data_IF_730426838693
#
_entry.id   IF_730426838693
#
_cell.length_a   1.000
_cell.length_b   1.000
_cell.length_c   1.000
_cell.angle_alpha   90.00
_cell.angle_beta   90.00
_cell.angle_gamma   90.00
#
_symmetry.space_group_name_H-M   'P 1'
#
loop_
_entity.id
_entity.type
_entity.pdbx_description
1 polymer ?
#
# COMPACT_ATOMS: atom_id res chain seq x y z
N UNK A 1 -24.82 -37.65 70.31
CA UNK A 1 -23.70 -37.05 70.19
C UNK A 1 -23.58 -36.97 68.91
N UNK A 2 -24.26 -35.63 68.00
CA UNK A 2 -23.94 -35.20 66.49
C UNK A 2 -23.04 -34.72 66.40
N UNK A 3 -22.17 -35.46 65.20
CA UNK A 3 -21.01 -34.53 64.38
C UNK A 3 -21.63 -33.74 63.52
N UNK A 4 -21.01 -32.20 63.50
CA UNK A 4 -21.66 -31.75 61.99
C UNK A 4 -20.42 -31.89 61.19
N UNK A 5 -20.41 -31.87 60.49
CA UNK A 5 -19.82 -31.77 59.02
C UNK A 5 -19.62 -30.54 58.64
N UNK A 6 -18.39 -29.61 58.78
CA UNK A 6 -18.45 -28.53 58.05
C UNK A 6 -18.09 -28.52 56.37
N UNK A 7 -18.31 -27.95 55.90
CA UNK A 7 -17.88 -28.04 54.03
C UNK A 7 -17.89 -26.26 53.87
N UNK A 8 -15.96 -26.36 53.22
CA UNK A 8 -15.80 -24.86 53.26
C UNK A 8 -15.73 -24.82 51.96
N UNK A 9 -16.17 -23.62 51.41
CA UNK A 9 -16.46 -23.21 50.00
C UNK A 9 -15.15 -22.86 49.27
N UNK A 10 -14.86 -23.85 48.02
CA UNK A 10 -13.90 -23.48 47.33
C UNK A 10 -14.24 -22.43 46.22
N UNK A 11 -13.47 -21.45 46.73
CA UNK A 11 -13.33 -20.33 45.78
C UNK A 11 -12.57 -20.82 44.95
N UNK A 12 -13.18 -21.03 43.30
CA UNK A 12 -12.31 -21.23 42.56
C UNK A 12 -12.29 -19.70 41.82
N UNK A 13 -10.93 -19.31 41.84
CA UNK A 13 -10.73 -18.00 40.99
C UNK A 13 -10.23 -18.34 39.60
N UNK A 14 -11.05 -17.90 38.87
CA UNK A 14 -10.73 -17.56 37.15
C UNK A 14 -10.37 -16.65 37.08
N UNK A 15 -8.65 -17.24 36.89
CA UNK A 15 -7.96 -16.29 36.01
C UNK A 15 -8.22 -16.24 34.67
N UNK A 16 -9.30 -15.08 34.75
CA UNK A 16 -8.87 -14.34 33.24
C UNK A 16 -7.19 -13.90 32.78
N UNK A 17 -7.03 -14.64 31.76
CA UNK A 17 -5.71 -14.34 31.85
C UNK A 17 -5.98 -13.44 30.50
N UNK A 18 -5.99 -12.22 30.89
CA UNK A 18 -5.45 -11.05 29.40
C UNK A 18 -4.37 -11.01 28.94
N UNK A 19 -4.69 -12.14 27.82
CA UNK A 19 -3.85 -12.17 26.58
C UNK A 19 -3.27 -10.55 25.83
N UNK A 20 -2.44 -10.19 26.57
CA UNK A 20 -2.01 -9.10 25.61
C UNK A 20 -1.38 -9.94 24.40
N UNK A 21 -2.26 -9.63 23.29
CA UNK A 21 -1.63 -9.65 21.65
C UNK A 21 -0.62 -8.53 22.13
N UNK A 22 0.13 -9.03 21.83
CA UNK A 22 1.67 -8.36 21.61
C UNK A 22 1.44 -8.56 20.70
N UNK A 23 0.83 -6.88 20.00
CA UNK A 23 0.96 -6.53 18.37
C UNK A 23 2.30 -6.78 17.69
N UNK A 24 2.57 -8.15 17.43
CA UNK A 24 4.03 -7.94 16.34
C UNK A 24 3.76 -7.17 15.40
N UNK A 25 4.39 -6.15 15.27
CA UNK A 25 4.24 -5.14 14.40
C UNK A 25 4.56 -5.76 12.89
N UNK A 26 3.01 -6.05 12.59
CA UNK A 26 2.91 -6.31 11.34
C UNK A 26 3.13 -5.77 10.14
N UNK A 27 4.37 -5.67 9.71
CA UNK A 27 4.76 -4.98 8.37
C UNK A 27 4.54 -5.32 7.16
N UNK A 28 3.69 -6.26 7.26
CA UNK A 28 3.02 -6.74 6.29
C UNK A 28 1.15 -5.88 5.43
N UNK A 29 0.44 -6.99 5.08
CA UNK A 29 -0.75 -6.64 4.20
C UNK A 29 -1.58 -7.50 5.99
N UNK A 30 -2.11 -7.36 6.92
CA UNK A 30 -3.27 -7.73 7.35
C UNK A 30 -5.07 -7.75 6.64
N UNK A 31 -5.53 -9.37 6.44
CA UNK A 31 -6.74 -9.14 6.50
C UNK A 31 -7.53 -7.82 7.12
N UNK A 32 -8.50 -7.17 6.77
CA UNK A 32 -9.61 -6.54 7.05
C UNK A 32 -10.92 -6.67 6.91
N UNK A 33 -10.89 -8.43 6.75
CA UNK A 33 -12.05 -9.07 7.00
C UNK A 33 -11.91 -10.98 7.31
N UNK A 34 -12.19 -10.77 8.14
CA UNK A 34 -12.03 -12.92 8.90
C UNK A 34 -12.25 -13.74 8.09
N UNK A 35 -13.38 -13.08 7.15
CA UNK A 35 -13.98 -13.93 5.96
C UNK A 35 -15.05 -15.27 6.35
N UNK A 36 -15.53 -14.75 8.19
CA UNK A 36 -16.34 -15.67 8.72
C UNK A 36 -17.64 -14.55 9.27
N UNK A 37 -17.24 -13.53 9.79
CA UNK A 37 -18.68 -12.51 10.10
C UNK A 37 -17.98 -11.02 10.00
N UNK A 38 -18.72 -10.16 10.10
CA UNK A 38 -18.41 -9.00 10.24
C UNK A 38 -17.89 -8.00 11.54
N UNK A 39 -17.27 -8.92 12.22
CA UNK A 39 -16.61 -8.33 13.69
C UNK A 39 -15.81 -7.20 12.96
N UNK A 40 -15.70 -6.28 14.33
CA UNK A 40 -14.84 -5.27 13.42
C UNK A 40 -15.17 -4.56 12.34
N UNK A 41 -16.31 -4.47 11.93
CA UNK A 41 -17.49 -3.58 11.09
C UNK A 41 -18.67 -3.04 11.65
N UNK A 42 -18.72 -2.01 11.32
CA UNK A 42 -20.23 -1.41 12.29
C UNK A 42 -20.92 -0.87 10.61
N UNK A 43 -22.33 -0.75 10.75
CA UNK A 43 -23.06 -0.45 9.73
C UNK A 43 -23.09 1.03 9.88
N UNK A 44 -22.91 2.07 8.85
CA UNK A 44 -23.28 3.21 8.74
C UNK A 44 -24.26 3.89 7.71
N UNK A 45 -24.99 5.10 8.15
CA UNK A 45 -26.20 5.68 7.33
C UNK A 45 -27.17 4.36 7.04
N UNK A 46 -27.95 4.89 5.76
CA UNK A 46 -29.14 3.83 5.07
C UNK A 46 -29.12 2.07 5.93
N UNK A 47 -30.11 1.74 5.20
CA UNK A 47 -30.59 0.50 5.67
C UNK A 47 -30.26 -0.74 4.72
N UNK A 48 -29.56 -0.67 4.08
CA UNK A 48 -28.87 -1.93 3.46
C UNK A 48 -28.04 -3.38 4.23
N UNK A 49 -28.76 -4.43 3.52
CA UNK A 49 -28.58 -5.41 4.15
C UNK A 49 -26.69 -5.42 3.96
N UNK A 50 -26.10 -6.38 4.99
CA UNK A 50 -24.45 -6.57 4.52
C UNK A 50 -24.58 -8.53 5.68
N UNK A 51 -23.89 -8.93 4.79
CA UNK A 51 -24.11 -10.27 4.98
C UNK A 51 -22.52 -11.20 5.05
N UNK A 52 -22.17 -12.31 5.32
CA UNK A 52 -21.56 -13.23 4.82
C UNK A 52 -21.49 -14.15 4.10
N UNK A 53 -20.77 -14.42 2.97
CA UNK A 53 -21.62 -15.59 2.31
C UNK A 53 -20.21 -16.32 1.66
N UNK A 54 -19.61 -17.46 1.45
CA UNK A 54 -18.22 -17.89 1.27
C UNK A 54 -17.05 -17.60 1.14
N UNK A 55 -16.74 -16.63 2.52
CA UNK A 55 -16.00 -15.58 2.50
C UNK A 55 -15.39 -14.51 2.25
N UNK A 56 -17.01 -14.22 1.32
CA UNK A 56 -16.91 -12.43 0.90
C UNK A 56 -17.82 -11.79 1.86
N UNK A 57 -17.60 -10.82 2.18
CA UNK A 57 -18.89 -9.57 2.17
C UNK A 57 -19.75 -9.37 1.33
N UNK A 58 -20.98 -9.35 1.66
CA UNK A 58 -22.45 -8.97 0.62
C UNK A 58 -22.82 -8.57 1.19
N UNK A 59 -23.09 -7.08 0.20
CA UNK A 59 -24.12 -5.80 0.09
C UNK A 59 -25.23 -6.24 -0.69
N UNK A 60 -26.81 -5.80 0.01
CA UNK A 60 -27.64 -5.69 -0.57
C UNK A 60 -28.87 -4.52 -0.49
N UNK A 61 -29.54 -3.87 -1.81
CA UNK A 61 -29.79 -3.00 -1.60
C UNK A 61 -30.87 -3.29 -0.78
N UNK A 62 -31.46 -1.79 -0.27
CA UNK A 62 -32.32 -1.93 0.44
C UNK A 62 -33.51 -0.97 -0.02
N UNK A 63 -34.90 -1.25 0.03
CA UNK A 63 -36.01 -0.50 -1.29
C UNK A 63 -36.25 1.17 -0.54
N UNK A 64 -35.87 2.17 -0.90
CA UNK A 64 -35.55 3.52 -0.66
C UNK A 64 -34.42 3.96 0.67
N UNK A 65 -34.08 3.02 0.88
CA UNK A 65 -32.69 3.42 1.90
C UNK A 65 -32.06 4.81 0.60
N UNK A 66 -30.95 5.41 1.80
CA UNK A 66 -30.46 6.29 1.45
C UNK A 66 -29.06 5.22 1.11
N UNK A 67 -27.72 5.86 0.63
CA UNK A 67 -26.40 5.02 0.73
C UNK A 67 -26.20 4.56 1.97
N UNK A 68 -25.67 3.15 2.48
CA UNK A 68 -25.16 2.14 3.56
C UNK A 68 -23.89 2.27 3.48
N UNK A 69 -23.15 2.06 4.43
CA UNK A 69 -22.06 1.84 4.72
C UNK A 69 -21.21 0.97 5.68
N UNK A 70 -20.60 -0.14 5.28
CA UNK A 70 -20.13 -1.04 6.43
C UNK A 70 -18.59 -0.09 6.46
N UNK A 71 -18.49 0.30 7.55
CA UNK A 71 -17.07 0.51 8.31
C UNK A 71 -16.57 0.18 8.73
N UNK A 72 -15.13 0.15 8.73
CA UNK A 72 -13.89 -0.31 10.24
C UNK A 72 -14.28 0.29 11.49
N UNK A 73 -14.74 -0.65 12.24
CA UNK A 73 -14.42 0.23 13.74
C UNK A 73 -13.01 0.82 14.03
N UNK A 74 -12.32 0.40 13.42
CA UNK A 74 -10.62 1.11 13.41
C UNK A 74 -10.84 1.95 12.45
N UNK A 75 -9.60 3.16 12.71
CA UNK A 75 -9.52 4.34 11.54
C UNK A 75 -7.94 4.58 11.13
N UNK A 76 -7.62 4.86 10.22
CA UNK A 76 -6.77 5.09 9.16
C UNK A 76 -6.46 6.08 9.16
N UNK A 77 -4.54 6.70 9.43
CA UNK A 77 -4.00 7.53 8.47
C UNK A 77 -3.28 7.27 7.32
N UNK A 78 -2.65 6.84 7.05
CA UNK A 78 -1.77 6.58 6.17
C UNK A 78 -1.93 5.01 5.67
N UNK A 79 -1.94 4.67 4.71
CA UNK A 79 -2.44 3.38 4.34
C UNK A 79 -1.65 2.53 3.00
N UNK A 80 -1.86 1.57 3.01
CA UNK A 80 -2.05 0.89 1.42
C UNK A 80 -3.23 -0.30 1.48
N UNK A 81 -4.52 -0.26 1.04
CA UNK A 81 -5.56 -0.89 0.83
C UNK A 81 -5.78 -1.91 -0.80
N UNK A 82 -5.93 -3.10 -0.56
CA UNK A 82 -6.41 -3.81 -1.35
C UNK A 82 -7.50 -4.57 -1.29
N UNK A 83 -8.67 -4.48 -2.42
CA UNK A 83 -9.51 -5.90 -2.56
C UNK A 83 -9.85 -5.43 -3.79
N UNK A 84 -10.69 -6.89 -3.81
CA UNK A 84 -11.55 -7.37 -5.68
C UNK A 84 -13.09 -7.17 -4.82
N UNK A 85 -13.82 -6.17 -5.98
CA UNK A 85 -14.86 -6.28 -5.88
C UNK A 85 -15.87 -6.27 -6.93
N UNK A 86 -17.10 -7.01 -6.67
CA UNK A 86 -17.83 -7.40 -8.05
C UNK A 86 -19.31 -6.63 -7.95
N UNK A 87 -19.61 -5.78 -8.60
CA UNK A 87 -20.81 -5.35 -8.68
C UNK A 87 -21.96 -5.30 -9.21
N UNK A 88 -23.52 -5.56 -9.09
CA UNK A 88 -24.73 -5.60 -10.18
C UNK A 88 -24.07 -4.57 -11.23
N UNK A 89 -24.44 -4.38 -12.56
CA UNK A 89 -24.09 -3.81 -13.90
C UNK A 89 -24.88 -2.68 -13.11
N UNK A 90 -26.37 -2.71 -12.25
CA UNK A 90 -27.34 -1.57 -12.30
C UNK A 90 -26.76 -0.61 -11.12
N UNK A 91 -26.01 -1.05 -10.06
CA UNK A 91 -25.93 -0.30 -8.86
C UNK A 91 -24.28 0.28 -8.79
N UNK A 92 -24.32 1.44 -8.47
CA UNK A 92 -22.98 2.37 -8.28
C UNK A 92 -22.59 1.81 -6.96
N UNK A 93 -21.45 1.84 -6.49
CA UNK A 93 -21.00 1.65 -4.88
C UNK A 93 -19.68 2.20 -5.00
N UNK A 94 -19.03 2.02 -3.59
CA UNK A 94 -17.74 2.67 -3.59
C UNK A 94 -17.04 2.23 -2.83
N UNK A 95 -15.48 2.84 -2.09
CA UNK A 95 -15.07 2.78 -0.62
C UNK A 95 -14.65 4.17 -0.59
N UNK A 96 -15.28 4.06 0.94
CA UNK A 96 -14.93 5.75 1.33
C UNK A 96 -13.61 5.34 2.23
N UNK A 97 -12.62 6.10 1.89
CA UNK A 97 -11.39 5.84 2.61
C UNK A 97 -11.40 7.38 3.82
N UNK A 98 -10.64 7.49 4.80
CA UNK A 98 -10.76 8.18 5.83
C UNK A 98 -11.98 9.27 6.05
N UNK A 99 -12.82 8.08 5.81
CA UNK A 99 -14.26 8.89 6.21
C UNK A 99 -14.73 9.24 7.71
N UNK A 100 -15.58 9.94 8.28
CA UNK A 100 -16.41 10.12 9.21
C UNK A 100 -17.81 10.19 9.21
N UNK A 101 -18.22 10.51 10.47
CA UNK A 101 -19.40 10.68 10.68
C UNK A 101 -19.61 11.28 11.65
N UNK A 102 -20.63 12.50 11.63
CA UNK A 102 -20.51 13.94 12.92
C UNK A 102 -20.97 13.49 14.02
N UNK A 103 -20.08 13.28 14.96
CA UNK A 103 -19.61 13.12 16.52
C UNK A 103 -19.37 11.38 16.30
N UNK A 104 -19.51 10.40 16.03
CA UNK A 104 -18.93 9.82 15.60
C UNK A 104 -19.86 8.66 15.56
N UNK A 105 -21.25 9.72 15.26
CA UNK A 105 -23.06 8.64 15.28
C UNK A 105 -22.86 7.66 14.13
N UNK A 106 -23.14 6.51 14.20
CA UNK A 106 -23.17 5.40 13.22
C UNK A 106 -24.59 6.13 12.69
N UNK A 107 -25.50 6.56 12.87
CA UNK A 107 -26.89 7.42 12.04
C UNK A 107 -26.53 8.44 11.27
N UNK A 108 -25.54 9.17 11.99
CA UNK A 108 -25.17 10.24 10.92
C UNK A 108 -24.89 10.28 9.47
N UNK A 109 -25.10 11.60 8.59
CA UNK A 109 -24.20 10.92 7.07
C UNK A 109 -22.85 10.39 6.94
N UNK A 110 -22.02 9.64 6.70
CA UNK A 110 -21.18 8.99 6.29
C UNK A 110 -20.74 10.66 5.45
N UNK A 111 -19.22 11.23 5.55
CA UNK A 111 -18.75 11.87 4.49
C UNK A 111 -17.41 12.06 4.19
N UNK A 112 -16.26 11.97 3.48
CA UNK A 112 -15.23 12.14 3.19
C UNK A 112 -14.80 11.56 2.00
N UNK A 113 -13.42 11.09 0.95
CA UNK A 113 -13.11 10.76 0.39
C UNK A 113 -13.26 9.41 -0.16
N UNK A 114 -13.91 9.13 -1.02
CA UNK A 114 -14.50 7.28 -1.83
C UNK A 114 -13.83 7.78 -3.02
N UNK A 115 -13.32 6.20 -3.34
CA UNK A 115 -12.82 5.69 -4.28
C UNK A 115 -14.04 4.94 -5.02
N UNK A 116 -14.22 5.77 -6.62
CA UNK A 116 -15.08 5.21 -7.15
C UNK A 116 -16.14 3.92 -7.36
N UNK A 117 -16.87 3.36 -7.18
CA UNK A 117 -16.72 1.90 -8.09
C UNK A 117 -18.77 2.10 -8.90
N UNK A 118 -17.95 1.92 -10.56
CA UNK A 118 -19.02 2.24 -11.46
C UNK A 118 -18.76 1.76 -13.09
N UNK A 119 -19.82 1.93 -13.29
CA UNK A 119 -19.81 0.83 -15.39
C UNK A 119 -19.72 2.04 -15.86
N UNK A 120 -19.29 3.42 -15.51
CA UNK A 120 -19.90 4.93 -15.92
C UNK A 120 -18.40 5.62 -16.63
N UNK A 121 -17.33 4.43 -16.59
CA UNK A 121 -15.76 5.30 -16.87
C UNK A 121 -15.22 5.80 -15.80
N UNK A 122 -15.76 6.01 -14.66
CA UNK A 122 -15.21 7.19 -13.15
C UNK A 122 -14.44 5.80 -12.50
N UNK A 123 -14.64 4.24 -12.04
CA UNK A 123 -14.14 3.47 -11.43
C UNK A 123 -12.81 4.07 -11.24
N UNK A 124 -12.28 4.07 -9.68
CA UNK A 124 -11.09 4.65 -9.40
C UNK A 124 -10.56 5.90 -9.29
N UNK A 125 -11.11 7.11 -9.47
CA UNK A 125 -11.57 8.26 -9.48
C UNK A 125 -11.58 8.45 -7.98
N UNK A 126 -11.41 9.51 -7.37
CA UNK A 126 -11.97 10.16 -5.84
C UNK A 126 -13.32 10.86 -6.20
N UNK A 127 -14.18 10.79 -5.26
CA UNK A 127 -15.19 11.99 -5.01
C UNK A 127 -15.36 11.61 -3.54
N UNK A 128 -16.41 12.89 -3.30
CA UNK A 128 -16.10 13.50 -1.92
C UNK A 128 -17.52 13.11 -1.46
N UNK A 129 -18.34 12.45 -1.26
CA UNK A 129 -19.06 11.67 -0.41
C UNK A 129 -19.40 12.88 0.65
N UNK A 130 -20.52 13.55 0.33
CA UNK A 130 -21.15 14.52 1.19
C UNK A 130 -20.47 15.55 1.68
N UNK A 131 -18.87 15.59 1.16
CA UNK A 131 -17.87 16.58 1.10
C UNK A 131 -17.11 17.42 0.30
N UNK A 132 -18.20 17.44 -0.81
CA UNK A 132 -17.83 18.56 -1.52
C UNK A 132 -17.66 18.15 -3.25
N UNK A 133 -18.10 16.71 -3.66
CA UNK A 133 -17.81 16.29 -4.99
C UNK A 133 -17.17 15.50 -5.09
N UNK A 134 -16.86 15.61 -6.62
CA UNK A 134 -15.47 15.43 -7.22
C UNK A 134 -14.12 15.76 -6.26
N UNK A 135 -13.33 15.26 -6.20
CA UNK A 135 -11.83 15.22 -5.71
C UNK A 135 -11.18 15.30 -6.58
N UNK A 136 -11.46 14.27 -7.33
CA UNK A 136 -9.82 14.41 -8.65
C UNK A 136 -10.54 15.34 -9.58
N UNK A 137 -9.23 16.03 -9.99
CA UNK A 137 -9.88 17.41 -11.36
C UNK A 137 -10.94 17.07 -12.00
N UNK A 138 -11.76 18.24 -12.97
CA UNK A 138 -12.48 17.67 -14.11
C UNK A 138 -11.16 17.23 -15.84
N UNK A 139 -10.11 18.06 -15.32
CA UNK A 139 -9.11 17.72 -16.50
C UNK A 139 -8.24 16.26 -16.56
N UNK A 140 -8.26 15.73 -15.46
CA UNK A 140 -7.40 14.84 -14.90
C UNK A 140 -8.48 13.49 -14.90
N UNK A 141 -10.07 13.63 -14.92
CA UNK A 141 -11.06 12.52 -15.15
C UNK A 141 -11.27 11.99 -16.74
N UNK A 142 -10.63 11.19 -17.01
CA UNK A 142 -11.14 10.85 -18.28
C UNK A 142 -11.70 9.47 -18.09
N UNK A 143 -12.88 9.13 -18.68
CA UNK A 143 -13.30 8.01 -18.95
C UNK A 143 -12.96 7.03 -19.65
N UNK A 144 -12.84 5.92 -18.73
CA UNK A 144 -12.48 4.65 -19.15
C UNK A 144 -13.04 3.12 -18.91
N UNK A 145 -12.41 2.20 -19.69
CA UNK A 145 -13.05 0.88 -19.60
C UNK A 145 -12.43 -0.14 -18.99
N UNK A 146 -11.77 0.64 -17.67
CA UNK A 146 -10.09 -0.51 -17.17
C UNK A 146 -11.52 -1.55 -15.83
N UNK A 147 -12.96 -0.90 -15.29
CA UNK A 147 -13.65 -1.73 -15.29
C UNK A 147 -14.56 -2.33 -15.96
N UNK A 148 -14.49 -4.14 -15.40
CA UNK A 148 -15.35 -5.17 -15.81
C UNK A 148 -16.23 -5.22 -15.70
N UNK A 149 -17.73 -5.08 -16.01
CA UNK A 149 -19.11 -5.46 -15.53
C UNK A 149 -19.02 -6.93 -15.32
N UNK A 150 -19.82 -7.26 -14.06
CA UNK A 150 -20.18 -8.85 -14.07
C UNK A 150 -18.68 -9.17 -13.30
N UNK A 151 -17.47 -9.07 -13.22
CA UNK A 151 -16.64 -9.56 -12.99
C UNK A 151 -15.98 -9.05 -11.83
N UNK A 152 -14.70 -9.91 -11.27
CA UNK A 152 -14.04 -9.25 -10.30
C UNK A 152 -13.13 -8.24 -10.95
N UNK A 153 -13.35 -7.15 -10.26
CA UNK A 153 -12.20 -6.27 -10.39
C UNK A 153 -11.15 -5.79 -9.26
N UNK A 154 -10.11 -5.68 -9.24
CA UNK A 154 -8.95 -5.58 -8.02
C UNK A 154 -9.19 -4.13 -8.44
N UNK A 155 -8.90 -3.41 -6.89
CA UNK A 155 -8.29 -2.11 -6.64
C UNK A 155 -7.31 -2.38 -5.67
N UNK A 156 -6.51 -1.44 -5.97
CA UNK A 156 -5.10 -0.83 -4.81
C UNK A 156 -5.26 0.85 -5.01
N UNK A 157 -5.04 0.94 -4.01
CA UNK A 157 -5.23 2.28 -3.06
C UNK A 157 -4.20 2.80 -2.19
N UNK A 158 -3.31 3.80 -2.49
CA UNK A 158 -2.22 4.30 -1.13
C UNK A 158 -2.89 5.48 -0.88
N UNK A 159 -2.91 5.66 0.05
CA UNK A 159 -3.20 7.23 0.82
C UNK A 159 -1.74 7.20 1.61
N UNK A 160 -1.33 8.40 1.24
CA UNK A 160 -0.37 8.61 2.06
C UNK A 160 0.08 10.12 2.47
N UNK A 161 0.10 10.70 3.39
CA UNK A 161 -0.03 12.33 3.47
C UNK A 161 -1.50 12.90 2.68
N UNK A 162 -0.87 13.67 1.77
CA UNK A 162 -1.94 14.59 1.46
C UNK A 162 -2.36 13.79 0.13
N UNK A 163 -1.95 12.91 -0.23
CA UNK A 163 -1.67 12.42 -1.52
C UNK A 163 -2.73 11.04 -1.40
N UNK A 164 -3.71 10.71 -2.22
CA UNK A 164 -4.13 9.31 -2.67
C UNK A 164 -4.10 8.78 -4.27
N UNK A 165 -3.42 7.67 -4.27
CA UNK A 165 -3.36 6.75 -5.69
C UNK A 165 -3.98 6.09 -5.67
N UNK A 166 -4.92 5.94 -7.08
CA UNK A 166 -5.45 4.41 -7.15
C UNK A 166 -5.00 3.75 -8.24
N UNK A 167 -5.17 2.45 -8.54
CA UNK A 167 -5.32 1.50 -9.62
C UNK A 167 -6.35 0.79 -9.47
N UNK A 168 -6.62 0.72 -10.83
CA UNK A 168 -7.78 -0.64 -11.19
C UNK A 168 -7.61 -1.86 -12.12
N UNK A 169 -7.31 -2.62 -11.65
CA UNK A 169 -6.66 -4.02 -12.57
C UNK A 169 -5.38 -3.85 -13.06
N UNK A 170 -5.12 -3.38 -11.95
CA UNK A 170 -3.44 -3.34 -12.36
C UNK A 170 -3.10 -1.97 -12.71
N UNK A 171 -4.26 -1.21 -13.45
CA UNK A 171 -3.96 0.01 -14.29
C UNK A 171 -4.41 1.34 -13.42
N UNK A 172 -2.92 2.39 -13.33
CA UNK A 172 -3.05 3.93 -12.68
C UNK A 172 -4.61 4.71 -13.17
N UNK A 173 -5.12 5.10 -12.23
CA UNK A 173 -6.02 5.74 -12.44
C UNK A 173 -6.00 6.83 -12.06
N UNK A 174 -5.97 7.53 -10.49
CA UNK A 174 -5.73 8.59 -10.12
C UNK A 174 -4.53 8.77 -9.29
N UNK A 175 -3.88 10.23 -9.38
CA UNK A 175 -2.73 10.37 -8.58
C UNK A 175 -3.05 11.75 -7.79
N UNK A 176 -3.74 12.16 -7.11
CA UNK A 176 -4.47 13.06 -6.48
C UNK A 176 -3.79 13.41 -4.98
N UNK A 177 -3.15 14.92 -5.63
CA UNK A 177 -2.63 15.34 -4.04
C UNK A 177 -3.78 16.86 -3.53
N UNK A 178 -4.67 16.36 -2.38
CA UNK A 178 -5.72 17.11 -1.78
C UNK A 178 -5.51 17.45 -0.88
N UNK A 179 -4.62 19.03 -0.47
CA UNK A 179 -4.16 19.42 1.03
C UNK A 179 -5.37 20.11 1.89
N UNK A 180 -6.55 20.72 1.43
CA UNK A 180 -7.77 21.36 1.94
C UNK A 180 -8.44 19.48 2.59
N UNK A 181 -8.71 18.43 1.95
CA UNK A 181 -9.57 17.56 2.37
C UNK A 181 -8.56 16.63 3.62
N UNK A 182 -7.64 16.56 3.29
CA UNK A 182 -6.53 15.81 4.06
C UNK A 182 -6.22 16.55 5.50
N UNK A 183 -6.63 18.36 5.46
CA UNK A 183 -6.35 18.59 7.12
C UNK A 183 -7.54 18.37 7.52
N UNK A 184 -8.67 17.96 6.76
CA UNK A 184 -10.44 17.75 7.26
C UNK A 184 -10.50 16.15 7.51
N UNK A 185 -10.15 15.44 6.69
CA UNK A 185 -10.13 14.18 6.47
C UNK A 185 -8.68 13.06 6.13
N UNK A 186 -7.66 13.52 7.29
CA UNK A 186 -6.47 13.27 7.37
C UNK A 186 -6.50 11.93 7.89
N UNK A 187 -7.62 11.15 8.76
CA UNK A 187 -7.38 9.96 9.18
C UNK A 187 -8.88 9.92 9.65
N UNK A 188 -9.53 8.42 9.58
CA UNK A 188 -11.38 7.90 9.28
C UNK A 188 -11.09 6.50 9.29
N UNK A 189 -12.46 6.23 8.71
CA UNK A 189 -12.52 4.49 8.45
C UNK A 189 -12.41 4.18 7.30
N UNK A 190 -12.52 3.60 6.75
CA UNK A 190 -12.70 2.73 5.46
C UNK A 190 -14.06 1.99 5.92
N UNK A 191 -14.42 2.34 4.34
CA UNK A 191 -16.56 2.38 4.36
C UNK A 191 -16.43 1.42 3.21
N UNK A 192 -17.78 0.45 3.21
CA UNK A 192 -17.89 -0.67 1.82
C UNK A 192 -19.59 0.18 1.25
N UNK A 193 -19.80 1.04 0.35
CA UNK A 193 -20.91 1.35 -0.04
C UNK A 193 -21.70 0.49 -0.76
N UNK A 194 -22.68 0.38 -0.06
CA UNK A 194 -23.97 -0.45 -1.10
C UNK A 194 -25.10 1.39 -1.20
N UNK A 195 -24.86 1.44 -2.25
CA UNK A 195 -25.48 2.30 -2.81
C UNK A 195 -27.56 2.47 -2.72
N UNK A 196 -27.33 3.62 -2.84
CA UNK A 196 -28.99 3.80 -2.56
C UNK A 196 -29.68 3.84 -3.78
N UNK A 197 -30.73 2.97 -3.70
CA UNK A 197 -31.94 2.90 -4.49
C UNK A 197 -32.90 3.56 -4.59
N UNK A 198 -33.52 4.07 -6.20
CA UNK A 198 -35.50 4.62 -6.23
C UNK A 198 -36.06 3.02 -5.44
N UNK A 199 -37.54 3.55 -4.99
CA UNK A 199 -38.43 2.69 -4.57
C UNK A 199 -38.98 1.78 -5.63
N UNK A 200 -38.81 0.85 -5.38
CA UNK A 200 -39.55 -0.64 -6.34
C UNK A 200 -38.37 -0.50 -7.65
N UNK A 201 -37.05 -0.49 -7.22
CA UNK A 201 -35.70 -0.69 -7.57
C UNK A 201 -35.00 -1.93 -6.87
N UNK A 202 -34.68 -2.92 -7.88
CA UNK A 202 -33.53 -4.19 -6.98
C UNK A 202 -34.33 -4.80 -6.39
N UNK A 203 -33.97 -6.00 -5.43
CA UNK A 203 -32.62 -6.10 -4.89
C UNK A 203 -31.43 -6.13 -5.61
N UNK A 204 -30.60 -5.62 -5.75
CA UNK A 204 -28.73 -5.56 -6.73
C UNK A 204 -28.19 -5.54 -5.18
N UNK A 205 -26.67 -6.03 -6.14
CA UNK A 205 -25.94 -6.77 -5.01
C UNK A 205 -24.30 -6.38 -4.88
N UNK A 206 -23.45 -6.25 -4.14
CA UNK A 206 -22.25 -5.60 -4.47
C UNK A 206 -21.57 -6.44 -3.24
N UNK A 207 -20.44 -7.25 -3.93
CA UNK A 207 -19.46 -8.33 -3.35
C UNK A 207 -18.12 -7.99 -2.93
N UNK A 208 -17.41 -8.20 -1.96
CA UNK A 208 -15.68 -7.73 -1.73
C UNK A 208 -15.27 -9.27 -1.12
N UNK A 209 -14.06 -9.04 -1.23
CA UNK A 209 -13.27 -10.07 -1.18
C UNK A 209 -12.10 -9.69 -0.91
N UNK A 210 -11.16 -10.12 -0.24
CA UNK A 210 -9.49 -9.86 -0.08
C UNK A 210 -9.53 -8.69 0.30
N UNK A 211 -10.09 -8.11 1.46
CA UNK A 211 -9.84 -6.66 1.86
C UNK A 211 -8.99 -6.89 2.57
N UNK A 212 -7.46 -6.21 2.21
CA UNK A 212 -6.29 -6.38 2.92
C UNK A 212 -5.71 -4.33 2.98
N UNK A 213 -5.35 -4.48 4.29
CA UNK A 213 -4.31 -3.05 4.20
C UNK A 213 -3.10 -3.27 5.21
N UNK A 214 -2.62 -2.47 4.92
CA UNK A 214 -1.06 -2.46 4.98
C UNK A 214 -0.74 -0.73 6.32
N UNK A 215 -0.77 -0.84 7.30
CA UNK A 215 -0.57 0.61 7.97
C UNK A 215 0.83 0.92 7.75
N UNK A 216 0.30 2.10 7.37
CA UNK A 216 1.70 3.45 7.12
C UNK A 216 1.95 4.43 7.58
N UNK A 217 1.46 4.43 9.06
CA UNK A 217 1.54 5.80 9.73
C UNK A 217 2.52 5.85 10.55
N UNK A 218 3.31 4.66 10.88
CA UNK A 218 4.36 4.45 11.34
C UNK A 218 5.74 4.85 10.16
N UNK A 219 5.47 5.20 9.10
CA UNK A 219 6.57 5.38 8.11
C UNK A 219 6.61 6.82 8.13
N UNK A 220 8.45 7.00 8.10
CA UNK A 220 8.87 8.47 7.95
C UNK A 220 9.42 8.45 6.72
N UNK A 221 9.52 9.52 5.87
CA UNK A 221 9.61 10.11 4.66
C UNK A 221 11.41 10.18 5.36
N UNK A 222 11.96 9.29 4.56
CA UNK A 222 13.51 9.79 3.74
C UNK A 222 14.06 10.76 2.87
N UNK A 223 12.90 10.71 1.98
CA UNK A 223 13.51 12.45 1.27
C UNK A 223 11.90 12.84 1.70
N UNK A 224 12.44 14.34 1.81
CA UNK A 224 11.29 15.50 2.03
C UNK A 224 10.91 16.24 1.38
N UNK A 225 11.20 15.69 -0.38
CA UNK A 225 10.79 16.41 -1.50
C UNK A 225 11.22 17.97 -2.17
N UNK A 226 12.02 18.23 -1.43
CA UNK A 226 12.63 19.81 -1.27
C UNK A 226 14.25 19.60 -1.65
N UNK A 227 14.82 18.87 -1.00
CA UNK A 227 16.33 19.05 -1.22
C UNK A 227 16.90 17.33 -0.87
N UNK A 228 18.17 17.32 -0.81
CA UNK A 228 18.83 16.25 -0.30
C UNK A 228 19.44 15.99 1.39
N UNK A 229 18.79 16.50 1.82
CA UNK A 229 18.98 16.46 3.47
C UNK A 229 18.66 15.21 3.99
N UNK A 230 20.06 14.44 4.34
CA UNK A 230 19.83 13.21 5.09
C UNK A 230 20.42 12.31 4.02
N UNK A 231 20.80 12.69 2.92
CA UNK A 231 21.32 12.07 1.86
C UNK A 231 22.85 12.58 1.31
N UNK A 232 24.12 11.16 0.60
CA UNK A 232 25.14 12.09 0.34
C UNK A 232 25.24 11.42 -0.99
N UNK A 233 26.13 12.55 -2.15
CA UNK A 233 26.34 11.78 -3.10
C UNK A 233 27.54 12.76 -3.72
N UNK A 234 28.15 12.63 -5.05
CA UNK A 234 28.94 13.30 -5.60
C UNK A 234 28.44 12.80 -6.78
N UNK A 235 27.18 12.63 -7.15
CA UNK A 235 26.65 12.31 -8.76
C UNK A 235 25.66 13.41 -8.77
N UNK A 236 24.88 13.22 -9.90
CA UNK A 236 24.31 14.55 -10.67
C UNK A 236 22.45 14.03 -10.18
N UNK A 237 22.23 14.18 -8.82
CA UNK A 237 21.13 13.79 -8.61
C UNK A 237 20.37 15.43 -8.56
N UNK A 238 19.19 16.00 -8.92
CA UNK A 238 18.51 17.00 -8.94
C UNK A 238 16.80 17.16 -8.67
N UNK A 239 16.67 17.86 -7.83
CA UNK A 239 14.91 17.83 -7.52
C UNK A 239 14.41 18.63 -8.19
N UNK A 240 13.78 17.78 -9.39
CA UNK A 240 12.57 18.50 -10.20
C UNK A 240 12.04 19.17 -9.41
N UNK A 241 10.89 20.14 -9.95
CA UNK A 241 9.69 20.79 -9.68
C UNK A 241 8.56 19.62 -9.00
N UNK A 242 8.15 20.09 -8.01
CA UNK A 242 6.86 18.99 -7.59
C UNK A 242 7.61 18.14 -6.51
N UNK A 243 9.02 18.06 -6.39
CA UNK A 243 9.80 17.20 -5.48
C UNK A 243 10.18 16.27 -5.75
N UNK A 244 10.23 16.02 -7.13
CA UNK A 244 10.89 14.99 -7.79
C UNK A 244 12.22 14.60 -7.78
N UNK A 245 13.27 13.30 -7.20
CA UNK A 245 13.68 13.34 -7.28
C UNK A 245 14.39 13.03 -8.86
N UNK A 246 15.59 13.20 -9.71
CA UNK A 246 16.13 12.86 -11.21
C UNK A 246 17.28 12.71 -11.23
N UNK A 247 17.79 11.52 -11.63
CA UNK A 247 19.04 11.24 -11.89
C UNK A 247 19.50 11.65 -13.43
N UNK A 248 20.51 12.54 -13.59
CA UNK A 248 20.99 13.23 -14.42
C UNK A 248 22.40 13.09 -14.51
N UNK A 249 22.70 11.42 -15.01
CA UNK A 249 23.86 11.43 -15.73
C UNK A 249 24.92 12.69 -16.39
N UNK A 250 26.03 12.59 -16.32
CA UNK A 250 27.10 13.60 -16.49
C UNK A 250 27.09 12.99 -17.68
N UNK A 251 27.54 13.94 -19.11
CA UNK A 251 27.83 13.58 -20.69
C UNK A 251 29.24 12.77 -20.76
N UNK A 252 29.48 11.55 -21.53
CA UNK A 252 30.48 11.20 -21.46
C UNK A 252 30.44 10.40 -20.37
N UNK A 253 30.19 10.41 -19.11
CA UNK A 253 29.78 9.09 -17.88
C UNK A 253 29.72 8.02 -18.30
N UNK A 254 30.26 7.42 -17.58
CA UNK A 254 29.94 5.62 -18.03
C UNK A 254 30.39 4.94 -16.89
N UNK A 255 29.20 3.95 -16.24
CA UNK A 255 29.15 3.07 -15.21
C UNK A 255 28.81 3.03 -13.41
N UNK A 256 28.51 1.97 -13.76
CA UNK A 256 27.48 1.35 -12.41
C UNK A 256 28.64 1.25 -11.51
N UNK A 257 29.80 1.93 -11.83
CA UNK A 257 31.28 1.45 -10.56
C UNK A 257 31.49 2.88 -10.10
N UNK A 258 30.52 3.93 -10.19
CA UNK A 258 30.81 5.25 -10.07
C UNK A 258 29.87 4.91 -8.15
N UNK A 259 30.28 4.35 -7.35
CA UNK A 259 29.25 4.55 -5.67
C UNK A 259 29.34 5.21 -5.22
N UNK A 260 30.09 6.12 -5.72
CA UNK A 260 30.53 8.14 -4.94
C UNK A 260 29.03 8.95 -5.50
N UNK A 261 28.51 8.60 -6.78
CA UNK A 261 27.51 9.13 -7.71
C UNK A 261 26.21 8.91 -6.78
N UNK A 262 26.15 7.48 -6.69
CA UNK A 262 24.62 6.85 -5.94
C UNK A 262 24.14 7.67 -4.75
N UNK A 263 23.19 7.86 -4.52
CA UNK A 263 22.44 8.21 -3.47
C UNK A 263 22.09 7.59 -2.32
N UNK A 264 23.34 7.86 -1.14
CA UNK A 264 23.20 7.30 0.23
C UNK A 264 22.32 7.83 1.26
N UNK A 265 21.96 7.42 2.06
CA UNK A 265 21.72 7.62 3.27
C UNK A 265 22.54 8.43 4.01
N UNK A 266 22.62 9.37 5.19
CA UNK A 266 23.48 9.29 6.39
C UNK A 266 23.50 8.08 6.94
N UNK A 267 22.18 7.65 7.57
CA UNK A 267 22.36 6.81 8.61
C UNK A 267 21.98 5.48 8.18
N UNK A 268 22.64 4.58 9.17
CA UNK A 268 22.21 2.91 8.82
C UNK A 268 21.12 2.43 9.53
N UNK A 269 20.62 1.15 8.72
CA UNK A 269 19.17 0.94 9.34
C UNK A 269 19.94 -0.83 9.45
N UNK A 270 18.95 -1.62 9.92
CA UNK A 270 18.70 -3.21 10.96
C UNK A 270 18.07 -3.45 10.32
N UNK A 271 16.83 -3.50 10.86
CA UNK A 271 15.74 -3.94 10.70
C UNK A 271 14.70 -3.03 10.01
N UNK A 272 13.54 -3.03 8.92
CA UNK A 272 13.01 -1.89 8.25
C UNK A 272 12.03 -2.20 7.45
N UNK A 273 11.08 -2.00 7.12
CA UNK A 273 10.82 -2.03 6.01
C UNK A 273 10.75 -0.92 5.22
N UNK A 274 11.17 -0.26 3.79
CA UNK A 274 11.80 0.41 2.86
C UNK A 274 10.54 0.69 1.78
N UNK A 275 10.46 1.77 1.23
CA UNK A 275 9.00 2.18 0.32
C UNK A 275 9.48 2.78 -0.63
N UNK A 276 9.75 2.60 -1.59
CA UNK A 276 10.18 3.42 -2.88
C UNK A 276 9.70 3.82 -4.21
N UNK A 277 9.20 4.55 -4.23
CA UNK A 277 8.41 4.98 -5.59
C UNK A 277 9.08 5.78 -6.46
N UNK A 278 9.28 5.04 -8.04
CA UNK A 278 10.06 5.15 -8.99
C UNK A 278 9.99 5.15 -10.17
N UNK A 279 10.05 5.57 -11.44
CA UNK A 279 9.58 5.28 -12.82
C UNK A 279 11.16 5.49 -13.61
N UNK A 280 11.04 4.74 -14.15
CA UNK A 280 12.08 4.47 -15.27
C UNK A 280 12.28 5.01 -16.44
N UNK A 281 12.65 5.05 -17.42
CA UNK A 281 12.67 5.27 -18.55
C UNK A 281 12.92 3.82 -19.63
N UNK A 282 12.49 3.87 -20.82
CA UNK A 282 12.82 2.72 -21.53
C UNK A 282 13.92 2.40 -21.79
N UNK A 283 14.65 0.99 -21.10
CA UNK A 283 15.88 0.34 -20.89
C UNK A 283 16.48 1.22 -19.77
N UNK A 284 15.37 1.35 -18.99
CA UNK A 284 16.04 2.12 -17.58
C UNK A 284 16.85 1.06 -16.74
N UNK A 285 17.77 1.48 -15.99
CA UNK A 285 18.70 0.06 -15.25
C UNK A 285 19.10 1.06 -13.86
N UNK A 286 18.88 1.14 -12.27
CA UNK A 286 19.19 1.58 -11.55
C UNK A 286 19.10 -0.16 -10.28
N UNK A 287 19.12 0.67 -8.88
CA UNK A 287 18.99 -0.48 -8.33
C UNK A 287 18.73 0.03 -6.59
N UNK A 288 17.67 -0.20 -5.96
CA UNK A 288 17.39 -0.46 -4.78
C UNK A 288 18.67 -0.85 -3.46
N UNK A 289 19.80 -0.34 -2.61
CA UNK A 289 20.88 -0.81 -2.12
C UNK A 289 20.02 -1.00 -0.75
N UNK A 290 20.49 -1.89 0.23
CA UNK A 290 20.13 -1.46 1.24
C UNK A 290 21.55 -2.64 2.53
N UNK A 291 21.62 -2.32 3.77
CA UNK A 291 22.36 -2.77 4.54
C UNK A 291 23.90 -2.85 4.00
N UNK A 292 24.16 -1.79 3.82
CA UNK A 292 25.37 -1.20 2.76
C UNK A 292 26.41 -1.09 3.94
N UNK A 293 27.16 -2.01 3.89
CA UNK A 293 28.49 -1.40 5.18
C UNK A 293 29.22 -0.67 4.95
N UNK A 294 30.10 -0.77 3.64
CA UNK A 294 30.69 -0.23 2.72
C UNK A 294 30.50 0.17 1.31
N UNK A 295 30.00 1.59 2.09
CA UNK A 295 29.69 2.67 0.35
C UNK A 295 30.52 2.62 -1.25
N UNK A 296 31.81 2.37 -0.53
CA UNK A 296 33.05 2.22 -1.53
C UNK A 296 32.83 0.88 -2.36
N UNK A 297 32.37 -0.20 -1.68
CA UNK A 297 32.20 -1.77 -2.61
C UNK A 297 30.65 -1.99 -2.04
N UNK A 298 29.76 -1.39 -2.37
CA UNK A 298 28.27 -2.08 -2.58
C UNK A 298 27.57 -3.18 -2.36
N UNK A 299 28.55 -3.35 -3.56
CA UNK A 299 28.21 -4.79 -4.35
C UNK A 299 28.57 -5.91 -3.61
N UNK A 300 29.71 -5.82 -2.77
CA UNK A 300 29.98 -7.48 -2.11
C UNK A 300 29.59 -6.59 0.05
N UNK A 301 29.45 -5.79 -0.12
CA UNK A 301 28.82 -5.25 0.95
C UNK A 301 27.71 -5.26 1.61
N UNK A 302 26.89 -5.03 0.63
CA UNK A 302 25.40 -4.87 0.66
C UNK A 302 24.23 -5.83 -0.12
N UNK A 303 22.83 -5.22 0.03
CA UNK A 303 22.35 -6.62 -0.85
C UNK A 303 21.70 -5.29 -1.68
N UNK A 304 21.28 -5.90 -3.39
CA UNK A 304 20.59 -4.98 -4.07
C UNK A 304 19.44 -5.28 -4.62
N UNK A 305 18.08 -4.74 -4.50
CA UNK A 305 16.70 -4.79 -5.27
C UNK A 305 16.81 -4.53 -6.41
N UNK A 306 16.72 -5.36 -7.82
CA UNK A 306 16.63 -4.80 -9.14
C UNK A 306 15.76 -3.67 -9.31
N UNK A 307 16.50 -2.51 -10.53
CA UNK A 307 15.39 -1.64 -11.02
C UNK A 307 16.03 -1.66 -12.64
N UNK A 308 15.40 -2.64 -13.41
CA UNK A 308 15.02 -2.52 -14.51
C UNK A 308 13.95 -2.88 -15.64
N UNK A 309 14.25 -2.10 -16.42
CA UNK A 309 12.69 -1.93 -17.65
C UNK A 309 12.79 -3.67 -18.04
N UNK A 310 12.28 -4.33 -17.30
CA UNK A 310 11.29 -5.33 -17.57
C UNK A 310 10.46 -5.80 -18.33
N UNK A 311 9.32 -4.80 -18.22
CA UNK A 311 8.35 -4.79 -18.50
C UNK A 311 7.52 -5.62 -19.63
N UNK A 312 8.54 -5.87 -20.83
CA UNK A 312 8.05 -6.78 -22.00
C UNK A 312 8.69 -8.12 -21.58
N UNK A 313 9.47 -8.16 -20.64
CA UNK A 313 10.01 -9.50 -20.26
C UNK A 313 9.07 -10.82 -19.90
N UNK A 314 9.38 -11.82 -20.70
CA UNK A 314 8.54 -13.13 -19.96
C UNK A 314 8.98 -13.49 -18.74
N UNK A 315 8.38 -14.18 -18.14
CA UNK A 315 8.87 -15.61 -17.38
C UNK A 315 9.56 -16.96 -17.54
N UNK A 316 10.29 -17.03 -16.92
CA UNK A 316 11.14 -16.52 -15.67
C UNK A 316 12.21 -15.67 -15.67
N UNK A 317 11.42 -14.98 -14.82
CA UNK A 317 12.89 -13.65 -14.61
C UNK A 317 14.01 -14.15 -13.84
N UNK A 318 15.62 -13.39 -13.73
CA UNK A 318 16.84 -13.60 -13.62
C UNK A 318 17.08 -12.41 -12.40
N UNK A 319 17.61 -12.71 -11.40
CA UNK A 319 18.09 -12.01 -10.62
C UNK A 319 18.70 -10.14 -11.09
N UNK A 320 18.78 -10.48 -12.47
CA UNK A 320 19.22 -9.03 -13.22
C UNK A 320 18.01 -8.24 -13.56
N UNK A 321 16.33 -8.55 -13.64
CA UNK A 321 15.27 -8.48 -13.94
C UNK A 321 14.67 -7.60 -12.48
N UNK A 322 13.74 -6.79 -13.04
CA UNK A 322 13.00 -6.13 -11.68
C UNK A 322 12.61 -6.68 -10.94
N UNK A 323 12.92 -6.22 -9.70
CA UNK A 323 12.81 -6.93 -8.49
C UNK A 323 13.56 -7.83 -8.29
N UNK A 324 14.44 -8.41 -9.10
CA UNK A 324 15.57 -9.63 -8.69
C UNK A 324 16.51 -8.73 -7.51
N UNK A 325 16.82 -9.60 -6.64
CA UNK A 325 18.15 -9.90 -5.69
C UNK A 325 19.21 -10.45 -6.72
N UNK A 326 20.15 -8.68 -6.63
CA UNK A 326 21.46 -9.16 -7.42
C UNK A 326 22.12 -10.19 -7.08
N UNK A 327 22.75 -11.90 -8.15
CA UNK A 327 23.62 -12.57 -7.15
C UNK A 327 22.58 -13.70 -6.86
N UNK A 328 21.57 -13.21 -6.15
CA UNK A 328 20.87 -14.47 -5.33
C UNK A 328 19.85 -15.25 -6.31
N UNK A 329 18.49 -14.52 -6.52
CA UNK A 329 17.13 -14.63 -7.16
C UNK A 329 16.38 -14.08 -7.87
N UNK A 330 15.58 -14.27 -8.99
CA UNK A 330 14.92 -13.44 -9.85
C UNK A 330 13.64 -13.37 -9.27
N UNK A 331 12.73 -12.41 -9.39
CA UNK A 331 11.15 -11.97 -8.84
C UNK A 331 10.39 -13.51 -9.40
N UNK A 332 9.70 -13.88 -8.58
CA UNK A 332 8.52 -15.21 -8.93
C UNK A 332 7.61 -14.64 -10.05
N UNK A 333 7.21 -13.37 -10.17
CA UNK A 333 6.32 -12.77 -11.18
C UNK A 333 6.84 -11.23 -11.57
N UNK A 334 5.98 -11.22 -13.15
CA UNK A 334 6.94 -10.05 -13.52
C UNK A 334 5.81 -8.89 -12.98
N UNK A 335 5.52 -7.77 -12.11
CA UNK A 335 4.91 -7.00 -11.87
C UNK A 335 5.75 -5.89 -11.74
N UNK A 336 6.36 -5.59 -13.11
CA UNK A 336 6.86 -4.53 -13.50
C UNK A 336 5.73 -3.34 -14.36
N UNK A 337 5.66 -2.10 -13.99
CA UNK A 337 5.02 -1.74 -15.35
C UNK A 337 5.71 -1.05 -16.33
N UNK A 338 5.07 -0.53 -17.34
CA UNK A 338 5.75 -0.03 -18.51
C UNK A 338 7.01 1.14 -18.46
N UNK A 339 7.53 1.28 -19.02
CA UNK A 339 8.22 2.72 -19.12
C UNK A 339 7.64 4.37 -18.58
N UNK A 340 8.19 4.71 -17.74
CA UNK A 340 7.34 6.23 -17.50
C UNK A 340 6.48 6.16 -16.94
N UNK A 341 5.52 5.22 -15.91
CA UNK A 341 4.99 4.47 -15.28
C UNK A 341 5.74 4.42 -13.71
N UNK A 342 4.78 4.72 -12.40
CA UNK A 342 5.34 5.09 -11.50
C UNK A 342 4.98 3.50 -10.98
N UNK A 343 6.58 3.12 -10.08
CA UNK A 343 6.32 1.73 -9.86
C UNK A 343 6.70 1.56 -8.18
N UNK A 344 6.22 0.57 -7.37
CA UNK A 344 6.11 0.98 -6.24
C UNK A 344 7.24 -0.29 -5.81
N UNK A 345 8.09 -0.11 -5.29
CA UNK A 345 9.25 -0.98 -4.51
C UNK A 345 8.65 -0.87 -2.78
N UNK A 346 8.56 -2.28 -2.12
CA UNK A 346 8.35 -2.41 -0.82
C UNK A 346 9.22 -3.35 -0.25
N UNK A 347 10.28 -2.74 0.68
CA UNK A 347 11.41 -4.20 0.63
C UNK A 347 11.12 -4.45 2.24
N UNK A 348 10.84 -5.24 2.97
CA UNK A 348 10.50 -5.80 4.51
C UNK A 348 12.17 -6.56 4.65
N UNK A 349 13.17 -5.80 5.80
CA UNK A 349 14.40 -6.66 6.05
C UNK A 349 14.34 -6.56 7.53
N UNK A 350 14.19 -8.15 7.71
CA UNK A 350 13.81 -8.21 9.41
C UNK A 350 14.89 -9.39 9.59
N UNK A 351 15.77 -9.29 10.53
CA UNK A 351 17.18 -10.12 10.80
C UNK A 351 17.60 -10.82 9.55
N UNK A 352 17.01 -11.78 9.49
CA UNK A 352 18.02 -12.92 7.87
C UNK A 352 17.08 -12.82 7.30
N UNK A 353 15.53 -12.40 7.18
CA UNK A 353 14.42 -12.38 6.40
C UNK A 353 14.51 -11.42 5.46
N UNK A 354 14.03 -11.73 4.13
CA UNK A 354 13.67 -10.87 2.96
C UNK A 354 13.01 -10.77 2.25
N UNK A 355 12.07 -10.09 2.40
CA UNK A 355 10.44 -10.17 1.42
C UNK A 355 11.20 -8.83 0.68
N UNK A 356 10.61 -8.96 -0.66
CA UNK A 356 10.18 -7.90 -1.75
C UNK A 356 8.32 -7.79 -2.09
N UNK A 357 8.34 -6.69 -2.21
CA UNK A 357 6.67 -6.66 -3.32
C UNK A 357 7.20 -5.63 -3.92
N UNK A 358 6.79 -5.88 -5.21
CA UNK A 358 6.28 -4.96 -6.33
C UNK A 358 4.80 -4.92 -6.64
N UNK A 359 4.34 -3.26 -6.53
CA UNK A 359 3.04 -3.10 -7.68
C UNK A 359 2.29 -3.68 -6.48
N UNK A 360 2.40 -4.20 -5.16
CA UNK A 360 1.29 -4.52 -4.21
C UNK A 360 1.49 -5.91 -3.92
N UNK A 361 2.03 -6.58 -5.29
CA UNK A 361 2.45 -8.29 -4.83
C UNK A 361 4.13 -8.47 -4.25
N UNK A 362 3.85 -9.18 -3.78
CA UNK A 362 4.96 -9.99 -3.19
C UNK A 362 5.57 -11.01 -4.39
N UNK A 363 7.07 -10.45 -4.75
CA UNK A 363 7.62 -11.11 -5.75
C UNK A 363 9.02 -12.01 -4.79
N UNK A 364 9.40 -11.83 -4.15
CA UNK A 364 10.27 -12.45 -3.18
C UNK A 364 10.06 -12.90 -2.13
N UNK A 365 10.67 -13.72 -1.42
CA UNK A 365 10.48 -14.31 -0.01
C UNK A 365 11.74 -15.07 0.21
N UNK A 366 12.46 -14.95 0.78
CA UNK A 366 14.17 -15.47 1.21
C UNK A 366 14.89 -15.35 2.62
N UNK A 367 15.60 -15.87 3.04
CA UNK A 367 16.43 -16.14 3.69
C UNK A 367 17.64 -15.91 3.62
N UNK A 368 18.55 -14.70 4.14
CA UNK A 368 19.74 -14.47 3.91
C UNK A 368 20.96 -15.17 4.33
N UNK A 369 20.75 -15.74 5.73
CA UNK A 369 21.89 -16.73 5.91
C UNK A 369 22.52 -17.87 5.07
N UNK A 370 22.09 -17.75 3.87
CA UNK A 370 22.71 -18.97 3.33
C UNK A 370 22.92 -18.11 1.65
N UNK A 371 23.61 -19.11 1.07
CA UNK A 371 24.24 -18.82 -0.54
C UNK A 371 24.87 -17.72 -0.74
N UNK A 372 24.66 -16.81 -1.27
CA UNK A 372 25.81 -15.61 -1.99
C UNK A 372 25.46 -14.40 -0.41
N UNK A 373 24.00 -14.37 -0.03
CA UNK A 373 23.69 -13.55 0.85
C UNK A 373 24.42 -13.91 2.35
N UNK A 374 24.94 -15.09 2.60
CA UNK A 374 25.51 -15.66 4.14
C UNK A 374 25.71 -14.65 4.88
N UNK A 375 27.02 -13.81 4.10
CA UNK A 375 27.85 -12.98 5.33
C UNK A 375 27.98 -12.10 4.75
N UNK A 376 26.65 -11.07 4.78
CA UNK A 376 26.26 -10.26 4.55
C UNK A 376 25.75 -9.11 5.48
N UNK A 377 26.18 -8.17 6.50
CA UNK A 377 25.96 -7.01 7.05
C UNK A 377 24.00 -7.35 7.46
N UNK A 378 23.99 -7.48 8.59
CA UNK A 378 22.55 -6.94 8.69
C UNK A 378 22.30 -5.56 9.62
N UNK A 379 23.58 -4.57 9.15
CA UNK A 379 22.63 -3.39 9.47
C UNK A 379 24.06 -2.37 8.52
N UNK A 380 23.15 -1.30 7.72
CA UNK A 380 24.38 -0.69 6.60
C UNK A 380 23.26 0.37 6.09
N UNK A 381 23.99 0.90 5.35
CA UNK A 381 23.32 2.11 4.30
C UNK A 381 21.97 1.95 3.75
N UNK A 382 21.12 3.18 3.11
CA UNK A 382 20.00 2.55 1.54
C UNK A 382 20.93 3.70 0.89
N UNK A 383 20.82 2.97 -0.13
CA UNK A 383 21.34 3.75 -1.79
C UNK A 383 20.20 3.51 -2.91
N UNK A 384 20.31 4.51 -3.65
CA UNK A 384 19.73 4.98 -4.76
C UNK A 384 20.78 4.62 -5.83
N UNK A 385 21.26 3.54 -7.10
CA UNK A 385 21.71 3.49 -8.05
C UNK A 385 21.67 4.26 -8.95
N UNK A 386 22.81 5.16 -9.29
CA UNK A 386 22.85 6.17 -10.16
C UNK A 386 24.04 4.71 -11.44
N UNK A 387 22.94 4.39 -12.60
CA UNK A 387 23.48 3.16 -13.34
C UNK A 387 24.66 3.73 -14.15
N UNK A 388 24.20 4.86 -14.54
CA UNK A 388 24.70 5.88 -15.92
C UNK A 388 23.54 6.25 -16.97
N UNK A 389 23.50 5.21 -17.85
CA UNK A 389 22.58 5.12 -18.65
C UNK A 389 21.26 4.28 -18.45
N UNK A 390 20.40 4.43 -19.48
CA UNK A 390 19.87 5.68 -19.87
C UNK A 390 19.30 7.05 -18.75
N UNK A 391 19.31 8.07 -18.96
CA UNK A 391 19.06 9.22 -18.48
C UNK A 391 17.76 9.07 -17.88
N UNK A 392 17.09 10.19 -16.85
CA UNK A 392 15.81 10.58 -16.80
C UNK A 392 14.98 9.09 -15.54
N UNK A 393 16.22 8.85 -14.71
CA UNK A 393 14.83 7.40 -13.85
C UNK A 393 14.93 8.81 -12.73
N UNK A 394 13.77 8.52 -12.22
CA UNK A 394 12.73 9.41 -11.60
C UNK A 394 12.71 8.83 -10.09
N UNK A 395 12.54 9.24 -8.66
CA UNK A 395 11.81 8.93 -7.63
C UNK A 395 11.33 9.73 -6.70
N UNK A 396 10.09 9.53 -6.38
CA UNK A 396 9.50 10.70 -5.61
C UNK A 396 8.74 10.55 -4.10
N UNK A 397 8.94 9.35 -3.68
CA UNK A 397 8.93 8.70 -2.39
C UNK A 397 10.05 7.84 -1.68
N UNK A 398 10.03 7.97 -1.22
CA UNK A 398 11.15 7.51 0.23
C UNK A 398 10.98 7.50 1.32
N UNK A 399 10.25 6.32 1.37
CA UNK A 399 10.08 6.25 3.18
C UNK A 399 10.46 5.05 3.99
N UNK A 400 10.48 5.13 5.27
CA UNK A 400 11.13 4.02 6.00
C UNK A 400 10.25 3.71 7.30
N UNK A 401 10.19 2.55 7.48
CA UNK A 401 9.38 2.19 9.02
C UNK A 401 10.59 1.16 9.94
N UNK A 402 11.04 1.44 10.86
CA UNK A 402 12.68 1.17 11.40
C UNK A 402 11.49 0.02 12.55
N UNK A 403 11.80 -1.41 12.52
CA UNK A 403 11.33 -2.10 13.37
C UNK A 403 12.62 -2.37 14.55
N UNK A 404 12.24 -1.67 15.44
CA UNK A 404 12.44 -1.86 17.10
C UNK A 404 12.02 -3.11 17.80
N UNK A 405 13.17 -3.92 18.06
CA UNK A 405 12.45 -4.97 19.22
C UNK A 405 12.52 -4.56 20.38
#
# INVERSE_FOLDING_TARGET
MFRFKFIAPVFVLMFCALTFCNAQDDVGFVDLFNGNNLEGWTQRNGTANYRVENGMIVGTTADGSPNSFLCTDEVFGNFELMFDVKVDSRLNSGVQIRSQTKNDDPKERVNGPQVEISTDGMAGYVYGEAAGGWMTPGKDRTAHTLFQEDKWNHYHIVAFGNKIETWLNGKPVSDLTHEEKFKSHGRGFIGLQVHGIGRGQGPYEVRWRNVKLRNLDSFVSLYNGTDLTGWITSGNWIVEKGGVLLIQPREGEQGWQRYGDYLWSEKKYKDFVLDVEYAYPPGGNSGVYFRVADRGNPVNTGIEAQILDSSKKGEPLGHHDHGGIIRTVGATKNMSRPPNQWNRMVVTCVANHLQVDLNGEQITDIQLNEGAMKDRPLEGYIGLQDHGQPHNLRFRSIRIREIKK
#
